data_IF_198412384156
#
_entry.id   IF_198412384156
#
_cell.length_a   1.000
_cell.length_b   1.000
_cell.length_c   1.000
_cell.angle_alpha   90.00
_cell.angle_beta   90.00
_cell.angle_gamma   90.00
#
_symmetry.space_group_name_H-M   'P 1'
#
loop_
_entity.id
_entity.type
_entity.pdbx_description
1 polymer ?
#
# COMPACT_ATOMS: atom_id res chain seq x y z
N UNK A 1 -25.11 2.74 1.81
CA UNK A 1 -23.29 2.92 1.57
C UNK A 1 -22.80 2.69 0.06
N UNK A 2 -22.22 4.12 0.31
CA UNK A 2 -21.24 4.87 -1.02
C UNK A 2 -21.20 3.94 -1.99
N UNK A 3 -21.27 3.73 -3.16
CA UNK A 3 -20.78 2.95 -4.36
C UNK A 3 -19.39 3.88 -4.81
N UNK A 4 -18.48 3.28 -4.14
CA UNK A 4 -17.13 3.72 -4.68
C UNK A 4 -17.20 4.02 -5.92
N UNK A 5 -16.89 5.24 -6.70
CA UNK A 5 -16.64 5.51 -7.97
C UNK A 5 -15.16 4.84 -8.72
N UNK A 6 -15.36 5.00 -9.56
CA UNK A 6 -14.04 4.41 -10.67
C UNK A 6 -13.03 4.64 -10.29
N UNK A 7 -11.78 3.74 -10.14
CA UNK A 7 -10.58 3.56 -10.13
C UNK A 7 -10.11 4.72 -10.89
N UNK A 8 -9.30 5.72 -10.07
CA UNK A 8 -8.31 6.77 -10.75
C UNK A 8 -7.64 6.52 -11.84
N UNK A 9 -7.19 6.93 -12.72
CA UNK A 9 -5.78 6.25 -13.87
C UNK A 9 -4.66 6.31 -13.35
N UNK A 10 -3.85 6.25 -13.47
CA UNK A 10 -2.35 6.10 -12.87
C UNK A 10 -2.00 8.02 -13.82
N UNK A 11 -1.35 8.16 -12.15
CA UNK A 11 -0.53 9.70 -12.72
C UNK A 11 0.48 10.05 -14.29
N UNK A 12 0.85 8.83 -14.41
CA UNK A 12 1.57 8.84 -16.05
C UNK A 12 0.50 9.21 -17.11
N UNK A 13 -1.12 8.75 -17.13
CA UNK A 13 -1.99 8.34 -17.99
C UNK A 13 -2.79 9.85 -17.84
N UNK A 14 -1.81 11.30 -17.51
CA UNK A 14 -2.41 12.13 -17.97
C UNK A 14 -3.90 12.63 -17.38
N UNK A 15 -4.12 13.22 -15.99
CA UNK A 15 -6.14 13.67 -16.45
C UNK A 15 -5.31 15.35 -15.76
N UNK A 16 -6.73 15.64 -17.08
CA UNK A 16 -6.63 17.49 -16.73
C UNK A 16 -7.43 18.08 -15.71
N UNK A 17 -8.20 16.98 -14.76
CA UNK A 17 -8.82 17.34 -13.52
C UNK A 17 -7.26 17.54 -12.10
N UNK A 18 -6.51 17.71 -12.38
CA UNK A 18 -5.06 17.66 -11.50
C UNK A 18 -4.64 18.79 -11.20
N UNK A 19 -4.87 20.42 -12.32
CA UNK A 19 -4.71 21.20 -12.10
C UNK A 19 -5.86 22.31 -11.64
N UNK A 20 -7.08 21.45 -11.39
CA UNK A 20 -8.51 22.57 -10.79
C UNK A 20 -8.24 21.82 -9.36
N UNK A 21 -7.80 20.93 -8.80
CA UNK A 21 -7.47 20.61 -7.07
C UNK A 21 -6.42 21.10 -6.88
N UNK A 22 -5.49 22.08 -7.56
CA UNK A 22 -4.41 22.97 -6.71
C UNK A 22 -4.80 24.08 -6.20
N UNK A 23 -6.50 24.62 -6.62
CA UNK A 23 -6.67 26.13 -6.59
C UNK A 23 -7.47 25.79 -5.22
N UNK A 24 -8.35 24.58 -4.89
CA UNK A 24 -9.20 24.96 -4.25
C UNK A 24 -7.82 24.67 -2.65
N UNK A 25 -7.89 25.33 -1.73
CA UNK A 25 -6.79 25.58 -0.51
C UNK A 25 -7.29 24.17 0.54
N UNK A 26 -5.96 23.08 -0.64
CA UNK A 26 -6.23 21.58 0.25
C UNK A 26 -5.33 21.91 1.74
N UNK A 27 -6.24 21.41 2.57
CA UNK A 27 -5.52 21.26 4.26
C UNK A 27 -3.98 20.52 3.96
N UNK A 28 -3.25 21.17 3.87
CA UNK A 28 -1.69 20.42 4.22
C UNK A 28 -1.57 19.04 4.99
N UNK A 29 -1.34 18.16 4.40
CA UNK A 29 -0.87 17.05 5.30
C UNK A 29 -0.11 17.27 6.42
N UNK A 30 -0.58 17.10 7.84
CA UNK A 30 0.71 17.31 9.13
C UNK A 30 1.65 15.87 8.64
N UNK A 31 2.74 16.27 8.41
CA UNK A 31 3.70 15.37 8.29
C UNK A 31 4.28 14.91 10.00
N UNK A 32 4.13 14.10 10.43
CA UNK A 32 4.63 13.13 11.44
C UNK A 32 5.66 12.50 11.24
N UNK A 33 6.80 12.78 12.17
CA UNK A 33 7.73 11.79 12.26
C UNK A 33 7.67 10.93 13.06
N UNK A 34 7.52 9.75 12.63
CA UNK A 34 7.16 8.12 13.07
C UNK A 34 7.86 7.44 12.97
N UNK A 35 8.62 6.23 13.69
CA UNK A 35 9.21 5.12 13.91
C UNK A 35 8.55 4.08 13.12
N UNK A 36 8.98 3.41 12.20
CA UNK A 36 8.60 2.40 11.56
C UNK A 36 8.01 1.53 12.24
N UNK A 37 6.97 0.80 12.81
CA UNK A 37 5.90 0.41 13.65
C UNK A 37 6.50 -1.39 13.38
N UNK A 38 6.81 -2.12 14.71
CA UNK A 38 6.87 -3.33 14.08
C UNK A 38 5.69 -4.46 14.07
N UNK A 39 5.36 -5.27 13.26
CA UNK A 39 4.31 -6.41 13.42
C UNK A 39 3.86 -6.95 14.59
N UNK A 40 3.14 -7.16 14.97
CA UNK A 40 3.13 -8.30 15.72
C UNK A 40 3.27 -9.61 15.47
N UNK A 41 3.28 -10.58 16.12
CA UNK A 41 3.59 -11.93 15.52
C UNK A 41 2.23 -12.74 14.65
N UNK A 42 2.03 -13.20 13.46
CA UNK A 42 1.01 -13.61 12.98
C UNK A 42 0.44 -15.16 13.80
N UNK A 43 -0.54 -15.73 14.00
CA UNK A 43 -1.06 -16.59 14.49
C UNK A 43 -0.88 -17.77 13.79
N UNK A 44 0.03 -18.72 14.80
CA UNK A 44 -0.05 -20.14 13.78
C UNK A 44 -1.00 -21.18 13.03
N UNK A 45 -2.25 -20.62 13.98
CA UNK A 45 -3.32 -21.65 13.54
C UNK A 45 -4.00 -20.87 12.67
N UNK A 46 -3.69 -20.03 11.67
CA UNK A 46 -4.37 -19.32 10.49
C UNK A 46 -4.42 -19.91 9.52
N UNK A 47 -5.47 -20.02 8.83
CA UNK A 47 -5.52 -20.65 7.69
C UNK A 47 -4.10 -20.09 6.33
N UNK A 48 -4.29 -21.06 5.45
CA UNK A 48 -2.60 -20.59 4.98
C UNK A 48 -3.20 -19.53 4.27
N UNK A 49 -4.03 -19.18 3.86
CA UNK A 49 -4.33 -17.95 2.88
C UNK A 49 -4.18 -16.52 3.66
N UNK A 50 -5.33 -16.86 5.06
CA UNK A 50 -4.82 -15.60 5.84
C UNK A 50 -3.20 -15.08 6.33
N UNK A 51 -2.44 -16.63 6.92
CA UNK A 51 -0.86 -16.18 6.71
C UNK A 51 -0.11 -15.52 5.73
N UNK A 52 -0.73 -16.24 4.50
CA UNK A 52 -0.22 -15.66 3.09
C UNK A 52 -0.29 -14.18 2.85
N UNK A 53 -1.67 -13.67 3.38
CA UNK A 53 -2.00 -12.30 3.31
C UNK A 53 -1.16 -11.80 4.23
N UNK A 54 -1.38 -11.86 5.56
CA UNK A 54 0.30 -11.29 6.84
C UNK A 54 1.36 -11.20 5.95
N UNK A 55 2.41 -12.05 5.02
CA UNK A 55 3.01 -11.91 4.96
C UNK A 55 3.31 -11.11 3.70
N UNK A 56 2.48 -10.88 2.68
CA UNK A 56 2.66 -10.28 1.33
C UNK A 56 2.29 -8.73 2.54
N UNK A 57 1.65 -8.36 3.13
CA UNK A 57 1.37 -7.02 3.63
C UNK A 57 2.78 -7.26 4.71
N UNK A 58 3.54 -7.54 5.23
CA UNK A 58 4.87 -7.14 5.59
C UNK A 58 5.66 -7.08 4.94
N UNK A 59 5.89 -7.62 3.69
CA UNK A 59 6.54 -7.11 2.80
C UNK A 59 6.21 -5.97 1.84
N UNK A 60 4.94 -5.40 2.38
CA UNK A 60 5.05 -4.47 1.35
C UNK A 60 5.21 -3.11 1.88
N UNK A 61 6.03 -2.29 0.50
CA UNK A 61 6.72 -0.61 1.15
C UNK A 61 5.32 0.24 1.56
N UNK A 62 3.94 -0.35 1.41
CA UNK A 62 3.58 0.36 2.06
C UNK A 62 3.09 0.70 3.27
N UNK A 63 3.83 -0.51 4.43
CA UNK A 63 3.72 -0.70 5.47
C UNK A 63 4.06 0.61 6.57
N UNK A 64 5.22 1.29 6.17
CA UNK A 64 5.62 2.41 6.37
C UNK A 64 4.86 3.61 6.51
N UNK A 65 3.07 3.21 6.28
CA UNK A 65 2.11 4.39 6.73
C UNK A 65 1.43 3.63 7.86
N UNK A 66 1.70 2.39 8.43
CA UNK A 66 0.71 1.93 9.43
C UNK A 66 1.43 2.33 10.86
N UNK A 67 0.21 2.71 11.10
CA UNK A 67 0.09 2.74 12.85
C UNK A 67 0.00 1.33 13.57
N UNK A 68 0.64 1.68 15.26
CA UNK A 68 -0.46 0.08 15.78
C UNK A 68 -1.48 -0.15 16.02
N UNK A 69 -2.67 0.82 15.36
CA UNK A 69 -3.95 0.41 15.06
C UNK A 69 -4.17 0.01 13.77
N UNK A 70 -3.74 -0.20 12.74
CA UNK A 70 -3.45 -0.67 11.70
C UNK A 70 -3.14 -1.91 11.29
N UNK A 71 -2.47 -2.39 12.25
CA UNK A 71 -1.53 -3.98 12.42
C UNK A 71 -2.71 -4.55 12.97
N UNK A 72 -3.29 -3.99 14.19
CA UNK A 72 -4.76 -4.99 15.07
C UNK A 72 -5.80 -4.74 14.09
N UNK A 73 -6.18 -3.57 13.34
CA UNK A 73 -7.07 -4.25 12.66
C UNK A 73 -7.02 -5.19 11.73
N UNK A 74 -5.66 -5.15 10.90
CA UNK A 74 -5.26 -6.20 10.22
C UNK A 74 -4.77 -7.44 10.38
N UNK A 75 -4.68 -7.77 11.70
CA UNK A 75 -4.43 -8.87 12.93
C UNK A 75 -5.88 -9.16 12.33
N UNK A 76 -6.89 -8.66 12.95
CA UNK A 76 -8.50 -8.54 13.20
C UNK A 76 -9.05 -9.48 12.02
N UNK A 77 -8.85 -8.61 10.94
CA UNK A 77 -9.39 -9.22 10.16
C UNK A 77 -8.47 -10.66 8.95
N UNK A 78 -7.20 -10.70 9.20
CA UNK A 78 -7.01 -12.31 9.11
C UNK A 78 -7.31 -13.17 9.84
N UNK A 79 -7.87 -12.80 11.31
CA UNK A 79 -8.35 -13.81 11.96
C UNK A 79 -9.69 -13.94 11.50
N UNK A 80 -10.89 -12.85 10.94
CA UNK A 80 -11.82 -13.54 10.61
C UNK A 80 -12.09 -14.27 8.88
N UNK A 81 -10.71 -13.58 8.18
CA UNK A 81 -10.72 -14.02 7.00
C UNK A 81 -10.25 -15.87 6.95
N UNK A 82 -9.53 -16.69 8.49
CA UNK A 82 -8.78 -17.91 8.98
C UNK A 82 -10.23 -18.48 9.20
N UNK A 83 -10.86 -17.85 10.11
CA UNK A 83 -12.18 -18.76 10.78
C UNK A 83 -13.11 -18.60 9.41
N UNK A 84 -13.49 -17.77 8.24
CA UNK A 84 -14.35 -17.89 7.41
C UNK A 84 -13.62 -18.83 6.44
N UNK A 85 -12.73 -18.92 6.18
CA UNK A 85 -11.76 -19.59 5.22
C UNK A 85 -12.13 -21.51 6.05
N UNK A 86 -12.50 -22.00 7.18
CA UNK A 86 -12.08 -22.90 8.20
C UNK A 86 -13.62 -23.59 7.83
N UNK A 87 -14.66 -22.59 7.55
CA UNK A 87 -16.11 -22.90 8.09
C UNK A 87 -16.60 -23.82 7.14
N UNK A 88 -17.35 -24.81 7.10
CA UNK A 88 -17.97 -25.33 5.47
C UNK A 88 -18.94 -24.77 5.08
N UNK A 89 -19.99 -23.95 6.14
CA UNK A 89 -21.08 -22.76 5.32
C UNK A 89 -19.96 -21.57 5.38
N UNK A 90 -20.08 -20.88 3.98
CA UNK A 90 -19.24 -19.18 4.44
C UNK A 90 -20.51 -18.54 4.09
N UNK A 91 -20.54 -17.92 4.85
CA UNK A 91 -21.38 -16.61 4.81
C UNK A 91 -20.91 -15.28 4.34
N UNK A 92 -21.88 -15.16 2.98
CA UNK A 92 -21.51 -13.91 2.12
C UNK A 92 -21.55 -12.46 2.85
N UNK A 93 -21.74 -12.29 3.77
CA UNK A 93 -22.04 -11.17 4.39
C UNK A 93 -20.89 -11.01 5.46
N UNK A 94 -20.16 -12.01 6.14
CA UNK A 94 -19.06 -11.87 6.72
C UNK A 94 -18.09 -12.02 5.43
N UNK A 95 -18.01 -12.17 4.76
CA UNK A 95 -16.91 -11.80 3.51
C UNK A 95 -16.62 -11.09 2.70
N UNK A 96 -18.55 -10.23 2.71
CA UNK A 96 -18.28 -8.97 2.59
C UNK A 96 -18.08 -7.77 3.55
N UNK A 97 -17.94 -8.27 5.17
CA UNK A 97 -17.30 -7.09 5.89
C UNK A 97 -15.71 -7.79 5.81
N UNK A 98 -15.31 -8.64 5.78
CA UNK A 98 -13.67 -9.07 5.50
C UNK A 98 -13.19 -8.11 4.77
N UNK A 99 -13.63 -8.38 3.14
CA UNK A 99 -13.44 -7.38 1.81
C UNK A 99 -13.11 -5.43 2.52
N UNK A 100 -14.30 -5.15 3.33
CA UNK A 100 -14.41 -3.76 3.55
C UNK A 100 -13.62 -3.24 4.21
N UNK A 101 -12.98 -4.66 5.50
CA UNK A 101 -12.11 -4.09 6.26
C UNK A 101 -10.61 -4.03 5.46
N UNK A 102 -10.24 -4.79 3.98
CA UNK A 102 -9.10 -4.99 3.64
C UNK A 102 -9.40 -3.76 2.70
N UNK A 103 -10.37 -3.31 2.32
CA UNK A 103 -10.06 -1.72 1.27
C UNK A 103 -9.85 -0.82 2.86
N UNK A 104 -10.23 -0.68 3.51
CA UNK A 104 -10.30 0.00 4.67
C UNK A 104 -8.22 0.71 5.06
N UNK A 105 -7.91 -0.58 5.21
CA UNK A 105 -6.55 -1.08 4.98
C UNK A 105 -5.43 -0.23 3.74
N UNK A 106 -6.33 -0.07 2.72
CA UNK A 106 -5.75 -0.06 1.42
C UNK A 106 -4.58 -0.76 0.82
N UNK A 107 -4.79 -2.12 0.99
CA UNK A 107 -4.08 -3.42 0.66
C UNK A 107 -4.51 -3.35 -0.99
N UNK A 108 -4.92 -3.14 -1.77
CA UNK A 108 -5.35 -3.15 -3.23
C UNK A 108 -4.73 -1.73 -3.86
N UNK A 109 -3.93 -2.11 -5.22
CA UNK A 109 -3.72 -1.24 -5.97
C UNK A 109 -4.64 0.13 -6.11
N UNK A 110 -6.10 -0.75 -6.36
CA UNK A 110 -7.12 0.14 -6.72
C UNK A 110 -7.42 1.10 -5.96
N UNK A 111 -7.22 0.28 -4.60
CA UNK A 111 -7.80 1.32 -3.30
C UNK A 111 -6.73 2.86 -2.81
N UNK A 112 -5.28 2.40 -2.97
CA UNK A 112 -4.34 3.42 -3.17
C UNK A 112 -4.90 4.56 -4.02
N UNK A 113 -4.66 4.04 -5.26
CA UNK A 113 -4.88 5.28 -6.12
C UNK A 113 -6.33 5.80 -6.05
N UNK A 114 -7.42 5.38 -5.38
CA UNK A 114 -8.35 6.50 -5.03
C UNK A 114 -7.92 7.49 -3.99
N UNK A 115 -7.22 7.38 -3.08
CA UNK A 115 -6.44 8.01 -1.63
C UNK A 115 -5.35 8.80 -2.51
N UNK A 116 -4.73 8.29 -3.76
CA UNK A 116 -3.81 8.85 -4.65
C UNK A 116 -2.30 8.36 -4.45
N UNK A 117 -2.52 7.93 -3.94
CA UNK A 117 -1.40 7.13 -3.40
C UNK A 117 -0.69 5.59 -4.67
N UNK A 118 0.37 6.04 -5.06
CA UNK A 118 1.34 5.42 -6.10
C UNK A 118 2.40 4.51 -5.23
N UNK A 119 2.63 3.24 -5.30
CA UNK A 119 3.94 2.90 -5.51
C UNK A 119 4.77 2.65 -6.54
N UNK A 120 6.22 3.22 -7.27
CA UNK A 120 6.42 3.63 -8.12
C UNK A 120 7.53 2.19 -7.78
N UNK A 121 7.89 1.19 -8.39
CA UNK A 121 8.64 0.42 -8.29
C UNK A 121 9.69 0.38 -9.67
N UNK A 122 11.03 1.01 -9.28
CA UNK A 122 12.15 1.28 -9.77
C UNK A 122 12.99 -0.45 -10.37
N UNK A 123 12.79 -0.76 -11.40
CA UNK A 123 13.13 -2.08 -11.84
C UNK A 123 14.95 -1.83 -11.33
N UNK A 124 15.02 -2.72 -10.70
CA UNK A 124 16.58 -2.89 -10.67
C UNK A 124 17.72 -2.59 -11.53
N UNK A 125 17.72 -2.90 -13.13
CA UNK A 125 18.11 -2.57 -14.01
C UNK A 125 18.26 -1.18 -14.28
N UNK A 126 17.09 -0.37 -13.84
CA UNK A 126 17.08 1.35 -14.37
C UNK A 126 17.91 1.71 -13.15
N UNK A 127 17.94 1.35 -11.67
CA UNK A 127 18.30 1.84 -10.73
C UNK A 127 19.86 1.74 -11.07
N UNK A 128 19.99 0.38 -11.74
CA UNK A 128 21.52 0.42 -11.45
C UNK A 128 22.28 0.76 -12.80
N UNK A 129 21.34 1.33 -13.77
CA UNK A 129 22.05 2.12 -14.92
C UNK A 129 22.00 3.35 -14.82
N UNK A 130 21.39 3.83 -13.71
CA UNK A 130 20.94 5.37 -13.64
C UNK A 130 22.17 5.55 -11.99
N UNK A 131 22.68 4.85 -11.82
CA UNK A 131 23.78 4.51 -10.76
C UNK A 131 25.20 4.90 -11.37
N UNK A 132 25.11 4.01 -12.43
CA UNK A 132 26.54 3.93 -13.44
C UNK A 132 26.38 5.08 -14.22
N UNK A 133 25.79 5.60 -14.57
CA UNK A 133 25.80 6.87 -15.69
C UNK A 133 25.88 8.02 -14.94
N UNK A 134 25.18 8.37 -13.11
CA UNK A 134 26.03 9.31 -12.72
C UNK A 134 27.18 9.36 -12.16
N UNK A 135 27.80 7.91 -11.64
CA UNK A 135 28.85 7.97 -11.44
C UNK A 135 30.03 8.15 -12.40
N UNK A 136 29.60 7.72 -13.69
CA UNK A 136 30.73 8.14 -15.00
C UNK A 136 30.77 9.96 -15.50
N UNK A 137 29.11 10.10 -15.18
CA UNK A 137 29.48 11.71 -14.94
C UNK A 137 30.05 12.79 -13.94
N UNK A 138 30.65 11.52 -12.47
CA UNK A 138 31.02 12.22 -11.85
C UNK A 138 32.42 12.00 -11.93
N UNK A 139 32.93 11.34 -12.38
CA UNK A 139 34.22 10.57 -13.09
C UNK A 139 34.51 11.57 -13.79
N UNK A 140 34.01 12.29 -14.89
CA UNK A 140 33.94 12.79 -15.84
C UNK A 140 34.34 14.10 -15.39
N UNK A 141 33.71 14.78 -14.91
CA UNK A 141 33.50 16.17 -13.91
C UNK A 141 34.89 16.06 -13.84
N UNK A 142 35.61 15.11 -12.43
CA UNK A 142 36.77 15.42 -11.81
C UNK A 142 37.80 15.14 -12.29
N UNK A 143 37.99 14.50 -13.75
CA UNK A 143 38.82 14.81 -14.96
C UNK A 143 38.97 15.90 -15.58
N UNK A 144 38.23 16.70 -15.47
CA UNK A 144 38.16 17.94 -16.34
C UNK A 144 38.41 18.96 -15.56
N UNK A 145 39.03 18.61 -14.02
CA UNK A 145 39.84 19.65 -13.34
C UNK A 145 41.50 19.15 -13.24
#
# INVERSE_FOLDING_TARGET
MGVKGPIPKRSTEGHRTTQARKLDGGVEPVNVVAEQVKPPKPDPDWHPIAKKLWKAVEQSTFIRYYEPSDWIVLYSTCDDLSNYKKQERRSPTMLAAVNTMLTSLLLTEGDRRRVQIEINRVDESEAESASVVALQAWAKARAAK
#
